data_IF_884309503157
#
_entry.id   IF_884309503157
#
_cell.length_a   1.000
_cell.length_b   1.000
_cell.length_c   1.000
_cell.angle_alpha   90.00
_cell.angle_beta   90.00
_cell.angle_gamma   90.00
#
_symmetry.space_group_name_H-M   'P 1'
#
loop_
_entity.id
_entity.type
_entity.pdbx_description
1 polymer ?
#
# COMPACT_ATOMS: atom_id res chain seq x y z
N UNK A 1 -26.17 -23.20 4.78
CA UNK A 1 -25.11 -23.68 5.69
C UNK A 1 -23.71 -22.59 5.93
N UNK A 2 -24.04 -22.42 7.20
CA UNK A 2 -23.24 -21.28 7.96
C UNK A 2 -21.48 -21.69 7.64
N UNK A 3 -20.76 -21.04 6.98
CA UNK A 3 -19.66 -21.43 6.81
C UNK A 3 -19.15 -21.05 8.46
N UNK A 4 -19.86 -20.39 9.58
CA UNK A 4 -19.44 -20.14 10.69
C UNK A 4 -19.65 -20.81 11.46
N UNK A 5 -20.39 -22.24 11.29
CA UNK A 5 -20.47 -23.58 11.70
C UNK A 5 -18.84 -24.17 12.04
N UNK A 6 -17.57 -23.51 11.81
CA UNK A 6 -16.94 -24.29 12.71
C UNK A 6 -16.07 -23.65 13.81
N UNK A 7 -16.64 -22.50 13.98
CA UNK A 7 -16.13 -21.85 15.27
C UNK A 7 -17.16 -21.73 16.83
N UNK A 8 -16.84 -22.13 17.76
CA UNK A 8 -18.27 -21.49 18.43
C UNK A 8 -18.59 -20.24 18.82
N UNK A 9 -19.61 -19.97 19.14
CA UNK A 9 -20.07 -18.36 19.12
C UNK A 9 -18.86 -17.75 20.18
N UNK A 10 -18.89 -17.99 21.35
CA UNK A 10 -17.65 -17.39 21.77
C UNK A 10 -16.13 -17.03 21.33
N UNK A 11 -15.85 -18.02 20.51
CA UNK A 11 -14.66 -17.39 19.37
C UNK A 11 -15.23 -16.64 18.85
N UNK A 12 -16.25 -16.59 18.37
CA UNK A 12 -16.57 -15.46 17.21
C UNK A 12 -16.69 -14.45 18.12
N UNK A 13 -17.13 -13.93 18.85
CA UNK A 13 -17.97 -13.04 19.91
C UNK A 13 -16.25 -12.48 19.70
N UNK A 14 -15.38 -13.67 20.92
CA UNK A 14 -14.00 -12.97 20.93
C UNK A 14 -13.09 -12.60 20.00
N UNK A 15 -13.45 -13.05 18.38
CA UNK A 15 -12.51 -12.61 17.26
C UNK A 15 -12.78 -11.01 16.90
N UNK A 16 -14.63 -11.09 17.08
CA UNK A 16 -14.93 -9.80 17.04
C UNK A 16 -14.53 -8.37 17.66
N UNK A 17 -14.48 -8.60 18.64
CA UNK A 17 -14.06 -7.65 19.68
C UNK A 17 -12.42 -7.23 18.92
N UNK A 18 -11.71 -8.65 19.03
CA UNK A 18 -10.35 -8.49 18.48
C UNK A 18 -10.10 -7.63 17.42
N UNK A 19 -10.99 -7.95 16.50
CA UNK A 19 -11.08 -6.99 15.04
C UNK A 19 -11.47 -5.44 14.97
N UNK A 20 -12.66 -5.52 16.38
CA UNK A 20 -12.89 -4.13 16.61
C UNK A 20 -11.77 -3.06 17.29
N UNK A 21 -10.82 -3.76 17.78
CA UNK A 21 -9.54 -2.95 18.79
C UNK A 21 -8.09 -3.40 17.84
N UNK A 22 -8.21 -3.77 16.80
CA UNK A 22 -7.13 -3.73 16.13
C UNK A 22 -8.03 -2.70 14.77
N UNK A 23 -8.73 -2.60 14.65
CA UNK A 23 -9.85 -1.60 13.47
C UNK A 23 -9.08 -0.21 14.26
N UNK A 24 -9.46 -0.03 15.73
CA UNK A 24 -9.48 1.61 16.16
C UNK A 24 -7.67 1.79 16.33
N UNK A 25 -7.13 0.53 16.64
CA UNK A 25 -5.40 0.90 16.61
C UNK A 25 -4.80 1.12 15.09
N UNK A 26 -5.52 0.73 14.25
CA UNK A 26 -5.21 0.71 13.08
C UNK A 26 -5.44 2.15 12.22
N UNK A 27 -6.81 2.54 12.68
CA UNK A 27 -7.66 3.99 12.34
C UNK A 27 -6.71 5.15 13.37
N UNK A 28 -6.54 4.64 14.56
CA UNK A 28 -5.33 5.80 15.04
C UNK A 28 -4.05 6.07 14.68
N UNK A 29 -3.43 4.82 13.88
CA UNK A 29 -1.82 4.76 13.53
C UNK A 29 -2.08 5.85 12.15
N UNK A 30 -3.19 4.91 11.19
CA UNK A 30 -3.70 6.07 9.55
C UNK A 30 -3.25 7.72 10.24
N UNK A 31 -4.66 8.10 10.73
CA UNK A 31 -5.22 8.91 10.81
C UNK A 31 -3.62 9.79 11.58
N UNK A 32 -3.67 9.26 12.84
CA UNK A 32 -2.12 9.32 13.75
C UNK A 32 -0.99 10.39 12.51
N UNK A 33 -0.59 9.31 11.15
CA UNK A 33 0.35 9.59 10.54
C UNK A 33 0.28 10.87 10.14
N UNK A 34 -1.57 11.15 9.70
CA UNK A 34 -1.57 11.96 8.75
C UNK A 34 -1.58 13.44 9.54
N UNK A 35 -1.83 13.60 10.53
CA UNK A 35 -1.56 14.59 11.36
C UNK A 35 -0.42 15.00 12.16
N UNK A 36 -0.02 13.96 12.45
CA UNK A 36 1.71 14.08 13.47
C UNK A 36 2.54 14.28 12.51
N UNK A 37 2.52 14.03 10.70
CA UNK A 37 3.70 14.03 9.67
C UNK A 37 3.24 14.32 8.58
N UNK A 38 2.44 15.62 8.80
CA UNK A 38 1.38 15.69 7.43
C UNK A 38 2.80 16.89 6.68
N UNK A 39 3.90 16.93 6.70
CA UNK A 39 4.57 17.39 5.54
C UNK A 39 4.85 15.90 4.81
N UNK A 40 5.09 15.18 5.87
CA UNK A 40 5.76 13.76 4.93
C UNK A 40 4.67 12.83 4.00
N UNK A 41 3.61 13.27 4.55
CA UNK A 41 1.88 12.68 3.61
C UNK A 41 1.63 13.60 2.74
N UNK A 42 2.22 14.94 2.59
CA UNK A 42 2.10 15.81 1.46
C UNK A 42 3.11 15.68 0.35
N UNK A 43 3.95 15.30 0.77
CA UNK A 43 5.31 15.04 -0.13
C UNK A 43 5.04 13.78 -0.90
N UNK A 44 4.84 12.41 0.32
CA UNK A 44 4.21 11.38 -0.32
C UNK A 44 3.20 11.10 -1.39
N UNK A 45 1.84 12.49 -1.12
CA UNK A 45 1.03 11.99 -2.01
C UNK A 45 1.40 12.91 -3.18
N UNK A 46 2.23 14.44 -3.23
CA UNK A 46 2.45 14.80 -4.13
C UNK A 46 3.48 13.49 -5.16
N UNK A 47 4.20 13.20 -4.54
CA UNK A 47 4.88 11.94 -5.81
C UNK A 47 4.16 11.11 -6.01
N UNK A 48 3.46 10.54 -5.47
CA UNK A 48 2.22 9.65 -5.86
C UNK A 48 1.52 10.03 -6.72
N UNK A 49 1.31 11.37 -6.74
CA UNK A 49 0.07 12.32 -8.08
C UNK A 49 0.77 12.72 -8.70
N UNK A 50 2.43 12.68 -9.33
CA UNK A 50 3.03 12.83 -10.17
C UNK A 50 2.55 11.71 -11.23
N UNK A 51 1.79 11.92 -12.35
CA UNK A 51 2.22 10.97 -13.75
C UNK A 51 2.82 11.63 -14.90
N UNK A 52 4.02 11.46 -14.84
CA UNK A 52 4.46 11.53 -15.96
C UNK A 52 4.60 10.72 -16.95
N UNK A 53 4.87 10.85 -18.63
CA UNK A 53 5.30 10.16 -19.36
C UNK A 53 5.83 8.78 -18.93
N UNK A 54 7.20 8.72 -18.36
CA UNK A 54 7.73 7.70 -17.88
C UNK A 54 7.25 6.42 -17.05
N UNK A 55 6.28 7.62 -15.99
CA UNK A 55 5.79 6.35 -15.21
C UNK A 55 4.29 5.67 -16.25
N UNK A 56 3.97 6.20 -17.33
CA UNK A 56 2.65 5.69 -18.19
C UNK A 56 3.59 4.53 -18.96
N UNK A 57 4.95 4.94 -19.54
CA UNK A 57 5.46 4.08 -20.11
C UNK A 57 6.45 2.14 -19.22
N UNK A 58 5.99 2.93 -17.90
CA UNK A 58 6.75 1.94 -17.60
C UNK A 58 5.67 0.24 -17.32
N UNK A 59 4.94 0.80 -17.61
CA UNK A 59 3.21 -0.65 -17.46
C UNK A 59 3.32 -0.94 -19.40
N UNK A 60 4.43 -0.41 -20.22
CA UNK A 60 4.72 -1.36 -21.46
C UNK A 60 5.19 -2.72 -21.01
N UNK A 61 6.09 -2.60 -20.11
CA UNK A 61 7.05 -3.72 -19.79
C UNK A 61 6.97 -4.18 -18.52
N UNK A 62 5.73 -3.69 -17.28
CA UNK A 62 5.64 -3.59 -16.15
C UNK A 62 6.99 -3.56 -15.27
N UNK A 63 8.07 -2.44 -16.02
CA UNK A 63 9.17 -2.71 -15.05
C UNK A 63 10.26 -3.34 -15.50
N UNK A 64 9.84 -4.23 -16.34
CA UNK A 64 11.04 -5.59 -16.91
C UNK A 64 10.49 -6.51 -15.91
N UNK A 65 9.58 -6.98 -14.92
CA UNK A 65 9.25 -7.88 -14.04
C UNK A 65 9.16 -9.65 -15.27
N UNK A 66 8.31 -8.99 -16.17
CA UNK A 66 8.12 -10.18 -17.09
C UNK A 66 9.70 -10.76 -17.47
N UNK A 67 10.58 -10.46 -17.99
CA UNK A 67 11.34 -10.60 -18.74
C UNK A 67 12.72 -11.26 -17.59
N UNK A 68 12.70 -10.56 -16.69
CA UNK A 68 13.64 -10.42 -15.31
C UNK A 68 13.14 -11.73 -14.74
N UNK A 69 11.85 -11.84 -14.13
CA UNK A 69 11.43 -12.99 -13.15
C UNK A 69 10.92 -14.26 -13.87
N UNK A 70 9.59 -13.98 -15.30
CA UNK A 70 9.53 -14.99 -15.50
C UNK A 70 9.75 -15.83 -17.37
N UNK A 71 11.26 -14.96 -17.42
CA UNK A 71 11.79 -14.75 -18.69
C UNK A 71 10.72 -14.52 -19.91
N UNK A 72 9.86 -14.31 -19.81
CA UNK A 72 8.70 -13.72 -21.01
C UNK A 72 9.21 -12.37 -21.64
N UNK A 73 9.77 -12.10 -22.68
CA UNK A 73 9.76 -10.84 -23.21
C UNK A 73 8.77 -10.43 -23.61
N UNK A 74 8.20 -9.83 -22.66
CA UNK A 74 7.25 -8.81 -22.74
C UNK A 74 7.56 -7.31 -22.90
N UNK A 75 7.16 -6.56 -23.61
CA UNK A 75 7.37 -4.92 -23.80
C UNK A 75 8.32 -5.22 -24.50
N UNK A 76 8.82 -3.51 -24.33
CA UNK A 76 10.68 -3.01 -24.58
C UNK A 76 11.17 -3.64 -23.36
N UNK A 77 12.58 -3.74 -24.27
CA UNK A 77 13.70 -4.18 -23.24
C UNK A 77 14.18 -3.35 -22.14
N UNK A 78 14.14 -1.88 -22.30
CA UNK A 78 14.64 -0.93 -21.89
C UNK A 78 13.76 -0.52 -20.12
N UNK A 79 13.60 -0.41 -19.25
CA UNK A 79 12.80 0.23 -18.23
C UNK A 79 12.93 1.65 -18.25
N UNK A 80 11.58 2.96 -19.11
CA UNK A 80 12.01 4.10 -18.50
C UNK A 80 12.54 4.42 -17.02
N UNK A 81 13.46 5.94 -17.27
CA UNK A 81 13.93 6.48 -15.80
C UNK A 81 12.64 6.84 -15.16
N UNK A 82 12.57 6.16 -13.88
CA UNK A 82 11.43 6.63 -12.49
C UNK A 82 11.86 7.30 -12.00
N UNK A 83 11.13 8.06 -11.41
CA UNK A 83 10.82 9.03 -10.13
C UNK A 83 11.38 8.50 -8.80
N UNK A 84 10.90 8.89 -7.62
CA UNK A 84 10.93 8.49 -6.11
C UNK A 84 9.91 7.15 -6.23
N UNK A 85 9.45 6.86 -6.89
CA UNK A 85 7.96 5.77 -6.83
C UNK A 85 8.05 5.10 -8.69
N UNK A 86 8.01 4.35 -8.81
CA UNK A 86 7.57 3.89 -9.88
C UNK A 86 6.19 3.86 -10.61
N UNK A 87 5.35 3.31 -11.85
CA UNK A 87 4.37 3.50 -12.08
C UNK A 87 3.58 2.61 -11.52
N UNK A 88 3.93 1.32 -10.84
CA UNK A 88 3.41 0.02 -10.55
C UNK A 88 3.66 0.88 -8.98
N UNK A 89 4.45 1.07 -8.24
CA UNK A 89 4.30 1.69 -6.61
C UNK A 89 3.51 2.21 -6.51
N UNK A 90 3.24 3.74 -7.76
CA UNK A 90 2.34 4.81 -7.87
C UNK A 90 0.64 4.38 -7.52
N UNK A 91 0.72 3.49 -8.71
CA UNK A 91 -0.47 3.09 -8.52
C UNK A 91 -1.32 2.05 -7.14
N UNK A 92 -0.39 1.21 -6.69
CA UNK A 92 -0.48 0.52 -5.77
C UNK A 92 -0.81 0.92 -4.81
N UNK A 93 -0.27 1.91 -4.28
CA UNK A 93 0.13 2.75 -3.06
C UNK A 93 -1.38 3.98 -3.16
N UNK A 94 -1.51 4.32 -4.55
CA UNK A 94 -2.82 5.17 -4.26
C UNK A 94 -4.03 3.91 -4.34
N UNK A 95 -4.27 2.60 -4.65
CA UNK A 95 -5.18 1.56 -4.27
C UNK A 95 -4.96 1.50 -3.04
N UNK A 96 -4.10 1.45 -2.15
CA UNK A 96 -4.34 0.71 -0.53
C UNK A 96 -4.68 2.14 -0.06
N UNK A 97 -4.23 3.47 0.13
CA UNK A 97 -4.64 4.35 0.69
C UNK A 97 -5.90 4.79 0.75
N UNK A 98 -6.68 4.33 -0.84
CA UNK A 98 -8.12 4.39 -0.99
C UNK A 98 -9.08 3.16 0.42
N UNK A 99 -8.29 2.08 -0.24
CA UNK A 99 -8.68 0.65 0.32
C UNK A 99 -8.90 1.09 2.16
N UNK A 100 -7.83 1.29 2.22
CA UNK A 100 -7.61 1.20 4.07
C UNK A 100 -8.56 2.56 4.30
N UNK A 101 -8.95 4.03 3.82
CA UNK A 101 -9.47 4.81 4.06
C UNK A 101 -11.32 4.25 3.71
N UNK A 102 -11.37 3.53 2.94
CA UNK A 102 -12.94 2.91 2.72
C UNK A 102 -13.06 1.67 4.08
N UNK A 103 -11.99 1.10 4.20
CA UNK A 103 -12.17 -0.31 4.93
C UNK A 103 -12.61 0.64 6.80
N UNK A 104 -11.69 1.44 6.98
CA UNK A 104 -11.72 2.68 7.89
C UNK A 104 -13.38 3.03 8.40
N UNK A 105 -13.82 3.48 7.26
CA UNK A 105 -14.83 4.45 7.22
C UNK A 105 -16.49 3.11 7.52
N UNK A 106 -16.49 2.06 6.30
CA UNK A 106 -17.19 1.23 6.59
C UNK A 106 -17.09 0.31 7.64
N UNK A 107 -15.84 -0.11 8.07
CA UNK A 107 -15.91 -0.66 9.61
C UNK A 107 -16.36 -0.23 11.07
N UNK A 108 -16.18 1.65 10.57
CA UNK A 108 -16.94 2.32 11.98
C UNK A 108 -18.15 2.53 11.27
N UNK A 109 -18.66 2.65 10.23
CA UNK A 109 -20.31 2.71 10.01
C UNK A 109 -20.98 1.28 10.41
N UNK A 110 -20.20 0.40 10.30
CA UNK A 110 -20.86 -1.29 10.71
C UNK A 110 -20.88 -1.15 11.80
N UNK A 111 -19.69 -0.38 12.68
CA UNK A 111 -19.86 -0.82 14.61
C UNK A 111 -20.91 0.04 14.99
N UNK A 112 -20.10 1.40 14.70
CA UNK A 112 -21.46 2.38 15.57
C UNK A 112 -22.31 2.88 15.15
N UNK A 113 -22.41 2.98 13.09
CA UNK A 113 -23.48 3.72 12.90
C UNK A 113 -24.14 2.48 12.61
N UNK A 114 -24.44 1.31 12.64
CA UNK A 114 -25.46 0.05 12.57
C UNK A 114 -26.63 0.78 13.12
N UNK A 115 -27.03 1.31 14.22
CA UNK A 115 -28.12 1.69 14.63
C UNK A 115 -29.15 2.85 14.19
N UNK A 116 -27.96 3.44 12.64
CA UNK A 116 -28.51 5.09 12.08
C UNK A 116 -28.99 4.03 11.14
N UNK A 117 -28.27 2.71 10.13
CA UNK A 117 -28.35 2.57 8.67
C UNK A 117 -29.90 1.41 8.65
N UNK A 118 -30.03 1.93 7.39
CA UNK A 118 -31.24 1.27 6.88
C UNK A 118 -30.89 -0.55 6.51
N UNK A 119 -31.58 -1.51 6.72
CA UNK A 119 -30.81 -2.94 6.24
C UNK A 119 -30.21 -3.10 5.41
N UNK A 120 -30.91 -2.02 3.86
CA UNK A 120 -30.05 -2.61 2.53
C UNK A 120 -28.87 -1.80 2.48
N UNK A 121 -28.47 -0.76 3.09
CA UNK A 121 -27.31 -0.07 3.35
C UNK A 121 -25.95 -0.96 3.88
N UNK A 122 -26.59 -1.46 5.27
CA UNK A 122 -25.99 -1.96 5.92
C UNK A 122 -25.42 -3.15 5.41
N UNK A 123 -26.70 -4.31 4.67
CA UNK A 123 -26.11 -5.48 3.91
C UNK A 123 -24.59 -4.86 3.12
N UNK A 124 -25.18 -3.78 2.37
CA UNK A 124 -24.22 -3.92 1.29
C UNK A 124 -23.06 -2.98 1.64
N UNK A 125 -23.06 -2.33 2.76
CA UNK A 125 -21.67 -1.99 3.68
C UNK A 125 -20.63 -3.14 4.10
N UNK A 126 -21.32 -4.36 4.91
CA UNK A 126 -21.02 -4.97 5.27
C UNK A 126 -20.54 -6.30 4.34
N UNK A 127 -21.00 -6.52 3.20
CA UNK A 127 -20.47 -6.96 1.83
C UNK A 127 -19.46 -6.82 1.50
N UNK A 128 -19.43 -5.21 1.35
CA UNK A 128 -17.78 -4.55 0.27
C UNK A 128 -16.78 -4.26 1.27
N UNK A 129 -17.18 -4.44 2.74
CA UNK A 129 -16.19 -4.41 3.75
C UNK A 129 -15.58 -5.70 3.67
N UNK A 130 -16.41 -6.82 3.75
CA UNK A 130 -15.38 -8.33 4.21
C UNK A 130 -14.53 -8.53 2.64
N UNK A 131 -15.43 -8.39 1.51
CA UNK A 131 -14.78 -8.74 -0.15
C UNK A 131 -13.68 -7.61 -0.58
N UNK A 132 -13.49 -6.89 0.01
CA UNK A 132 -12.79 -5.61 0.18
C UNK A 132 -11.50 -5.87 0.97
N UNK A 133 -11.52 -6.27 2.30
CA UNK A 133 -10.46 -6.72 3.09
C UNK A 133 -10.42 -7.97 2.52
N UNK A 134 -10.65 -8.94 1.85
CA UNK A 134 -10.17 -10.15 1.27
C UNK A 134 -9.40 -10.00 0.28
N UNK A 135 -9.66 -8.87 -0.60
CA UNK A 135 -9.11 -8.55 -1.82
C UNK A 135 -7.53 -7.97 -1.31
N UNK A 136 -7.13 -6.91 -0.37
CA UNK A 136 -6.70 -6.04 -0.08
C UNK A 136 -5.60 -6.86 0.76
N UNK A 137 -5.82 -7.88 1.32
CA UNK A 137 -5.55 -9.02 1.75
C UNK A 137 -4.22 -9.84 1.25
N UNK A 138 -5.32 -10.08 0.12
CA UNK A 138 -4.73 -10.70 -1.18
C UNK A 138 -3.52 -10.26 -1.80
N UNK A 139 -3.88 -9.00 -2.00
CA UNK A 139 -3.09 -8.08 -2.83
C UNK A 139 -1.74 -7.90 -2.32
N UNK A 140 -1.70 -7.78 -0.67
CA UNK A 140 -0.51 -7.60 0.32
C UNK A 140 0.05 -8.68 0.36
N UNK A 141 -0.37 -10.31 0.53
CA UNK A 141 0.11 -11.44 0.71
C UNK A 141 0.73 -11.95 -0.80
N UNK A 142 0.05 -11.98 -1.73
CA UNK A 142 0.34 -12.80 -2.93
C UNK A 142 1.19 -11.35 -3.90
N UNK A 143 0.77 -10.21 -3.45
CA UNK A 143 2.09 -9.42 -4.73
C UNK A 143 2.82 -8.59 -3.82
N UNK A 144 2.28 -7.57 -2.79
CA UNK A 144 3.52 -6.63 -2.11
C UNK A 144 4.30 -7.03 -1.09
N UNK A 145 4.00 -8.14 -0.49
CA UNK A 145 5.18 -8.95 0.44
C UNK A 145 6.19 -9.54 -0.29
N UNK A 146 5.51 -10.30 -1.75
CA UNK A 146 6.47 -10.90 -2.43
C UNK A 146 7.66 -9.46 -3.38
N UNK A 147 7.14 -8.81 -3.62
CA UNK A 147 7.49 -8.02 -4.48
C UNK A 147 8.42 -7.33 -3.99
N UNK A 148 8.29 -7.18 -2.38
CA UNK A 148 9.20 -6.57 -1.08
C UNK A 148 10.33 -6.88 -0.75
N UNK A 149 10.47 -8.27 -0.72
CA UNK A 149 11.50 -9.01 -0.78
C UNK A 149 12.32 -9.10 -1.74
N UNK A 150 12.05 -8.77 -3.02
CA UNK A 150 13.00 -8.34 -4.18
C UNK A 150 13.19 -7.41 -3.97
N UNK A 151 13.23 -6.45 -3.21
CA UNK A 151 14.16 -5.54 -3.24
C UNK A 151 14.38 -5.01 -1.80
N UNK A 152 15.09 -5.97 -1.92
CA UNK A 152 16.04 -6.43 -0.04
C UNK A 152 16.87 -5.25 0.50
N UNK A 153 17.13 -3.88 -0.29
CA UNK A 153 17.80 -3.54 0.44
C UNK A 153 16.30 -2.39 1.15
N UNK A 154 15.39 -2.41 -0.14
CA UNK A 154 14.30 -1.05 0.67
C UNK A 154 13.69 -1.99 1.79
N UNK A 155 13.34 -3.11 1.65
CA UNK A 155 13.15 -4.06 2.77
C UNK A 155 13.93 -3.81 4.13
N UNK A 156 15.04 -3.56 3.93
CA UNK A 156 15.94 -4.10 4.96
C UNK A 156 15.99 -2.42 5.94
N UNK A 157 16.02 -1.28 5.46
CA UNK A 157 15.41 0.19 5.31
C UNK A 157 14.28 0.27 5.98
N UNK A 158 13.12 -0.62 6.13
CA UNK A 158 11.89 -0.50 7.19
C UNK A 158 12.57 -0.92 8.36
N UNK A 159 13.30 -1.67 8.64
CA UNK A 159 13.51 -2.41 9.83
C UNK A 159 14.74 -1.78 10.22
N UNK A 160 15.00 -0.72 10.01
CA UNK A 160 16.73 0.33 10.50
C UNK A 160 15.60 1.24 11.59
N UNK A 161 16.05 1.10 12.82
CA UNK A 161 15.59 2.53 13.62
C UNK A 161 16.40 3.62 13.19
N UNK A 162 15.64 4.97 12.24
CA UNK A 162 16.29 5.72 12.45
C UNK A 162 15.69 6.03 10.48
N UNK A 163 16.42 7.28 10.22
CA UNK A 163 16.36 7.29 8.71
C UNK A 163 16.51 6.32 7.54
N UNK A 164 15.63 5.92 7.17
CA UNK A 164 15.30 4.19 6.49
C UNK A 164 16.44 4.98 4.83
N UNK A 165 17.44 4.73 5.36
CA UNK A 165 19.11 4.62 4.48
C UNK A 165 18.98 3.84 3.38
N UNK A 166 18.93 4.53 1.64
CA UNK A 166 19.44 3.21 0.84
C UNK A 166 21.04 3.64 0.59
N UNK A 167 21.55 2.79 -0.41
CA UNK A 167 22.82 3.26 -1.13
C UNK A 167 22.19 4.05 -2.52
N UNK A 168 23.11 5.30 -2.33
CA UNK A 168 23.76 5.69 -3.43
C UNK A 168 23.45 5.25 -4.93
N UNK A 169 23.96 3.88 -4.78
CA UNK A 169 23.61 2.63 -6.03
C UNK A 169 22.03 2.47 -6.45
N UNK A 170 21.58 2.02 -5.08
CA UNK A 170 20.29 1.62 -5.38
C UNK A 170 19.30 2.43 -5.54
N UNK A 171 19.66 4.20 -5.21
CA UNK A 171 18.66 4.92 -5.58
C UNK A 171 18.86 5.56 -6.93
N UNK A 172 20.41 5.50 -7.40
CA UNK A 172 20.78 5.31 -9.04
C UNK A 172 19.62 4.54 -10.22
N UNK A 173 20.04 3.26 -9.41
CA UNK A 173 19.03 2.33 -10.47
C UNK A 173 17.99 2.73 -10.16
N UNK A 174 17.19 2.54 -9.28
CA UNK A 174 15.17 2.51 -8.76
C UNK A 174 15.00 3.76 -9.10
N UNK A 175 15.54 5.25 -8.54
CA UNK A 175 14.72 6.30 -9.02
C UNK A 175 15.69 7.36 -9.54
N UNK A 176 16.45 6.95 -10.67
CA UNK A 176 17.47 7.96 -11.16
C UNK A 176 17.13 9.83 -11.61
N UNK A 177 15.70 9.48 -11.78
CA UNK A 177 15.19 10.88 -12.46
C UNK A 177 14.56 11.23 -10.90
N UNK A 178 14.46 10.80 -9.91
CA UNK A 178 14.23 11.76 -7.84
C UNK A 178 15.33 11.62 -7.21
N UNK A 179 16.22 11.12 -7.73
CA UNK A 179 17.93 11.54 -7.51
C UNK A 179 18.46 12.58 -8.04
N UNK A 180 18.44 12.89 -9.07
CA UNK A 180 19.00 14.14 -10.13
C UNK A 180 18.02 15.63 -10.01
N UNK A 181 16.77 15.19 -9.46
CA UNK A 181 16.02 16.48 -9.49
C UNK A 181 16.29 16.58 -7.88
N UNK A 182 15.84 16.10 -6.63
CA UNK A 182 15.40 15.82 -5.45
C UNK A 182 16.23 16.05 -4.29
N UNK A 183 17.01 14.84 -4.93
CA UNK A 183 18.20 14.64 -4.07
C UNK A 183 19.47 15.83 -4.18
N UNK A 184 19.84 16.39 -3.04
CA UNK A 184 21.39 17.39 -3.11
C UNK A 184 21.97 16.52 -2.31
N UNK A 185 23.38 16.15 -3.30
CA UNK A 185 24.55 15.66 -3.31
C UNK A 185 25.36 16.23 -1.89
N UNK A 186 24.95 15.91 -0.73
CA UNK A 186 26.69 16.92 0.18
C UNK A 186 27.60 16.45 -0.01
N UNK A 187 28.44 17.23 -0.55
CA UNK A 187 30.22 16.91 -0.50
C UNK A 187 30.73 17.61 0.82
N UNK A 188 31.15 16.71 1.45
CA UNK A 188 31.96 16.79 2.42
C UNK A 188 33.46 17.57 2.38
N UNK A 189 33.62 18.48 2.63
CA UNK A 189 35.07 19.27 2.40
C UNK A 189 36.30 18.83 3.60
#
# INVERSE_FOLDING_TARGET
>A
GNMMGAISDETANLLMVWHIWLGALFTLNFVGYILFAPDRFAVTMKNLMEWDKNTIMWFRNFGGYPRRFFKIPFGPEEVPPQGRYNGGQKMSYLIFIAAIAYLIVTGWLLWAGAPLLGKTLFYWLFITHVWGSIVVTAMVTCAHIPLALLSMEHFKGIWRVGPGDISYEAAEHHSPTWLKRDVVKVVEK
#
